data_IF_896169849069
#
_entry.id   IF_896169849069
#
_cell.length_a   1.000
_cell.length_b   1.000
_cell.length_c   1.000
_cell.angle_alpha   90.00
_cell.angle_beta   90.00
_cell.angle_gamma   90.00
#
_symmetry.space_group_name_H-M   'P 1'
#
loop_
_entity.id
_entity.type
_entity.pdbx_description
1 polymer ?
#
# COMPACT_ATOMS: atom_id res chain seq x y z
N UNK A 1 -17.25 11.39 -9.20
CA UNK A 1 -17.73 10.40 -8.15
C UNK A 1 -16.24 8.92 -8.35
N UNK A 2 -15.89 8.86 -6.85
CA UNK A 2 -14.78 7.62 -6.88
C UNK A 2 -15.77 6.24 -5.90
N UNK A 3 -15.19 5.00 -6.61
CA UNK A 3 -15.47 3.64 -6.38
C UNK A 3 -15.13 3.21 -5.39
N UNK A 4 -15.72 3.06 -4.12
CA UNK A 4 -15.11 2.90 -2.38
C UNK A 4 -15.61 1.24 -2.70
N UNK A 5 -14.60 0.52 -2.38
CA UNK A 5 -15.18 -1.10 -2.18
C UNK A 5 -14.80 -0.83 -0.39
N UNK A 6 -16.16 -2.14 -0.16
CA UNK A 6 -15.92 -2.21 1.84
C UNK A 6 -15.26 -3.35 1.71
N UNK A 7 -14.15 -3.41 2.21
CA UNK A 7 -13.46 -4.26 2.37
C UNK A 7 -13.27 -4.79 3.50
N UNK A 8 -13.81 -4.44 4.81
CA UNK A 8 -13.71 -4.13 6.01
C UNK A 8 -13.67 -5.65 6.36
N UNK A 9 -14.58 -6.67 6.21
CA UNK A 9 -14.71 -7.99 6.69
C UNK A 9 -13.26 -8.68 6.32
N UNK A 10 -13.01 -8.54 4.98
CA UNK A 10 -11.78 -8.99 4.04
C UNK A 10 -10.75 -8.95 4.98
N UNK A 11 -10.89 -7.88 5.11
CA UNK A 11 -9.29 -6.81 5.99
C UNK A 11 -9.03 -7.82 7.35
N UNK A 12 -10.33 -8.56 7.94
CA UNK A 12 -10.55 -9.19 9.49
C UNK A 12 -9.70 -10.33 9.34
N UNK A 13 -10.05 -11.22 8.09
CA UNK A 13 -9.85 -12.65 7.59
C UNK A 13 -8.73 -12.54 7.66
N UNK A 14 -8.17 -12.03 6.39
CA UNK A 14 -6.25 -11.53 6.18
C UNK A 14 -5.51 -11.59 7.01
N UNK A 15 -4.62 -12.24 6.59
CA UNK A 15 -3.08 -12.53 7.44
C UNK A 15 -2.35 -11.48 7.38
N UNK A 16 -2.15 -10.18 8.48
CA UNK A 16 -2.01 -9.14 8.30
C UNK A 16 -0.02 -9.32 8.01
N UNK A 17 0.52 -8.51 6.84
CA UNK A 17 1.92 -8.43 6.94
C UNK A 17 2.08 -7.17 7.93
N UNK A 18 3.23 -7.57 8.65
CA UNK A 18 3.78 -6.93 10.11
C UNK A 18 5.55 -6.55 9.40
N UNK A 19 5.37 -5.93 8.28
CA UNK A 19 6.51 -5.49 7.88
C UNK A 19 6.86 -3.94 8.76
N UNK A 20 8.29 -4.26 8.82
CA UNK A 20 9.14 -3.38 9.77
C UNK A 20 8.99 -1.91 9.24
N UNK A 21 8.12 -0.97 9.24
CA UNK A 21 8.17 0.82 8.50
C UNK A 21 8.84 1.05 9.62
N UNK A 22 10.35 2.44 9.56
CA UNK A 22 11.40 2.76 10.23
C UNK A 22 10.28 3.81 10.52
N UNK A 23 10.69 4.37 11.39
CA UNK A 23 10.27 5.64 12.30
C UNK A 23 10.84 7.02 11.27
N UNK A 24 9.80 7.87 11.17
CA UNK A 24 10.46 9.14 10.93
C UNK A 24 11.62 10.32 10.87
N UNK A 25 12.26 9.83 12.15
CA UNK A 25 13.17 10.17 12.69
C UNK A 25 14.30 9.28 11.55
N UNK A 26 14.38 7.86 12.16
CA UNK A 26 15.14 7.12 11.62
C UNK A 26 15.89 6.99 10.11
N UNK A 27 14.29 7.70 8.91
CA UNK A 27 15.06 7.37 7.83
C UNK A 27 15.08 9.38 7.67
N UNK A 28 14.85 10.35 8.19
CA UNK A 28 15.78 11.65 8.44
C UNK A 28 17.15 11.71 8.84
N UNK A 29 17.84 10.77 10.00
CA UNK A 29 18.87 10.52 10.15
C UNK A 29 19.84 9.88 8.86
N UNK A 30 19.05 9.13 8.10
CA UNK A 30 20.09 8.64 6.95
C UNK A 30 19.80 9.70 6.09
N UNK A 31 19.31 10.83 6.16
CA UNK A 31 19.45 11.73 4.91
C UNK A 31 20.38 12.74 5.51
N UNK A 32 20.93 12.67 6.90
CA UNK A 32 21.73 13.62 7.00
C UNK A 32 23.35 13.72 6.64
N UNK A 33 23.40 14.98 6.11
CA UNK A 33 24.52 15.64 4.94
C UNK A 33 24.36 15.48 3.81
N UNK A 34 23.15 15.37 3.20
CA UNK A 34 22.74 15.67 1.93
C UNK A 34 22.42 16.93 1.61
N UNK A 35 22.63 17.51 0.29
CA UNK A 35 22.74 18.92 0.12
C UNK A 35 21.19 18.89 -0.96
N UNK A 36 21.28 18.03 -1.38
CA UNK A 36 20.00 17.91 -2.19
C UNK A 36 18.89 16.72 -2.51
N UNK A 37 17.72 16.77 -2.45
CA UNK A 37 16.59 16.02 -2.48
C UNK A 37 15.57 15.93 -3.61
N UNK A 38 15.55 14.88 -3.77
CA UNK A 38 14.58 14.68 -4.89
C UNK A 38 13.37 13.70 -4.50
N UNK A 39 12.21 13.91 -4.86
CA UNK A 39 11.47 12.78 -3.97
C UNK A 39 10.22 12.18 -5.52
N UNK A 40 10.28 10.98 -5.16
CA UNK A 40 9.51 10.84 -6.35
C UNK A 40 8.13 9.90 -5.60
N UNK A 41 6.90 10.15 -6.84
CA UNK A 41 5.44 9.52 -5.95
C UNK A 41 5.20 8.82 -6.94
N UNK A 42 4.56 7.51 -6.37
CA UNK A 42 4.16 6.41 -7.16
C UNK A 42 2.36 6.81 -6.87
N UNK A 43 2.06 7.51 -7.64
CA UNK A 43 0.29 8.05 -7.36
C UNK A 43 -0.77 6.90 -7.90
N UNK A 44 -0.46 6.43 -8.52
CA UNK A 44 -0.85 4.67 -8.69
C UNK A 44 -0.65 3.91 -8.46
N UNK A 45 0.29 3.33 -7.26
CA UNK A 45 1.44 2.39 -7.44
C UNK A 45 0.27 1.13 -6.69
N UNK A 46 -0.96 1.15 -6.26
CA UNK A 46 -1.58 -0.10 -5.81
C UNK A 46 -2.26 -0.43 -7.16
N UNK A 47 -2.66 0.02 -8.00
CA UNK A 47 -2.47 -0.55 -9.54
C UNK A 47 -1.94 -1.01 -10.09
N UNK A 48 -0.42 -0.75 -9.77
CA UNK A 48 0.81 -1.01 -11.05
C UNK A 48 0.92 -2.47 -10.18
N UNK A 49 0.66 -3.16 -8.54
CA UNK A 49 1.30 -4.14 -8.06
C UNK A 49 -0.14 -5.12 -8.48
N UNK A 50 0.87 -6.38 -8.96
CA UNK A 50 -0.24 -7.24 -9.81
C UNK A 50 -0.80 -8.04 -8.19
N UNK A 51 -2.00 -8.30 -7.91
CA UNK A 51 -2.59 -9.26 -6.70
C UNK A 51 -1.91 -10.62 -7.45
N UNK A 52 -1.86 -11.87 -6.48
CA UNK A 52 -1.57 -13.19 -6.84
C UNK A 52 -2.76 -14.00 -7.47
N UNK A 53 -2.42 -14.79 -8.50
CA UNK A 53 -3.76 -14.80 -9.38
C UNK A 53 -4.48 -16.04 -8.61
N UNK A 54 -4.16 -16.69 -7.82
CA UNK A 54 -4.92 -17.06 -6.17
C UNK A 54 -5.88 -16.27 -5.14
N UNK A 55 -5.14 -15.50 -5.73
CA UNK A 55 -6.10 -14.37 -4.49
C UNK A 55 -7.26 -13.69 -4.96
N UNK A 56 -7.05 -13.61 -6.48
CA UNK A 56 -7.65 -12.31 -7.46
C UNK A 56 -9.44 -12.71 -6.72
N UNK A 57 -10.06 -14.02 -7.07
CA UNK A 57 -11.29 -14.08 -6.38
C UNK A 57 -11.84 -13.62 -4.81
N UNK A 58 -10.37 -13.62 -3.94
CA UNK A 58 -11.22 -12.68 -2.79
C UNK A 58 -11.35 -11.30 -2.75
N UNK A 59 -10.90 -10.55 -3.51
CA UNK A 59 -10.94 -9.14 -4.06
C UNK A 59 -12.00 -8.73 -4.82
N UNK A 60 -13.26 -9.96 -5.04
CA UNK A 60 -14.32 -9.48 -5.84
C UNK A 60 -15.50 -8.73 -4.96
N UNK A 61 -16.54 -8.35 -5.75
CA UNK A 61 -17.10 -7.21 -5.30
C UNK A 61 -18.45 -7.24 -6.76
N UNK A 62 -19.48 -7.12 -5.77
CA UNK A 62 -20.77 -6.95 -6.62
C UNK A 62 -21.40 -5.12 -7.36
N UNK A 63 -21.55 -5.01 -8.38
CA UNK A 63 -21.67 -3.77 -8.71
C UNK A 63 -23.48 -3.73 -8.61
N UNK A 64 -24.11 -2.84 -8.89
CA UNK A 64 -25.64 -3.17 -8.73
C UNK A 64 -26.58 -3.49 -9.81
#
# INVERSE_FOLDING_TARGET
MRLCIDYRELNKVTVKNRYLLPRIDDLFDQLQGATVFSKIDMRSGYHQLRIKDSDIPKTAFRSR
#
